data_IF_902823717942
#
_entry.id   IF_902823717942
#
_cell.length_a   1.000
_cell.length_b   1.000
_cell.length_c   1.000
_cell.angle_alpha   90.00
_cell.angle_beta   90.00
_cell.angle_gamma   90.00
#
_symmetry.space_group_name_H-M   'P 1'
#
loop_
_entity.id
_entity.type
_entity.pdbx_description
1 polymer ?
#
# COMPACT_ATOMS: atom_id res chain seq x y z
N UNK A 1 29.83 18.68 0.10
CA UNK A 1 29.06 19.34 0.01
C UNK A 1 27.49 18.58 0.78
N UNK A 2 27.34 19.70 1.33
CA UNK A 2 26.46 19.08 2.62
C UNK A 2 24.78 19.77 1.42
N UNK A 3 23.94 18.71 1.32
CA UNK A 3 22.65 18.82 0.32
C UNK A 3 22.03 19.86 1.59
N UNK A 4 21.57 21.16 0.78
CA UNK A 4 20.58 21.92 1.40
C UNK A 4 19.07 21.51 1.28
N UNK A 5 18.52 20.63 2.38
CA UNK A 5 17.36 20.62 2.53
C UNK A 5 16.14 21.58 2.83
N UNK A 6 15.62 21.93 1.71
CA UNK A 6 14.63 23.00 1.33
C UNK A 6 13.44 22.40 2.17
N UNK A 7 12.68 23.03 3.19
CA UNK A 7 11.77 22.90 4.07
C UNK A 7 10.33 23.80 3.07
N UNK A 8 9.43 23.00 2.88
CA UNK A 8 8.76 24.02 2.16
C UNK A 8 7.12 23.73 3.36
N UNK A 9 6.34 25.09 3.72
CA UNK A 9 5.42 24.82 4.13
C UNK A 9 4.33 24.56 3.10
N UNK A 10 3.00 23.45 3.44
CA UNK A 10 1.86 23.64 2.97
C UNK A 10 1.04 23.39 3.66
N UNK A 11 -0.26 24.19 3.58
CA UNK A 11 -1.44 24.65 3.87
C UNK A 11 -2.79 23.98 3.57
N UNK A 12 -3.71 23.62 4.18
CA UNK A 12 -4.82 23.16 3.62
C UNK A 12 -5.86 23.92 4.17
N UNK A 13 -7.14 24.27 3.59
CA UNK A 13 -8.48 25.23 4.07
C UNK A 13 -9.20 23.70 4.83
N UNK A 14 -8.80 22.74 4.48
CA UNK A 14 -9.74 21.77 5.72
C UNK A 14 -8.58 20.81 5.88
N UNK A 15 -9.01 20.20 6.95
CA UNK A 15 -8.39 18.80 7.12
C UNK A 15 -8.60 17.50 6.49
N UNK A 16 -9.98 17.41 5.60
CA UNK A 16 -9.73 16.71 4.87
C UNK A 16 -8.81 16.75 3.41
N UNK A 17 -9.23 18.22 2.86
CA UNK A 17 -7.96 18.40 1.90
C UNK A 17 -6.46 17.81 2.30
N UNK A 18 -5.95 18.51 3.49
CA UNK A 18 -4.89 18.05 4.07
C UNK A 18 -4.36 16.66 4.15
N UNK A 19 -5.11 15.80 4.79
CA UNK A 19 -4.89 14.60 4.55
C UNK A 19 -5.22 13.70 2.75
N UNK A 20 -5.63 13.99 2.03
CA UNK A 20 -5.97 13.62 0.53
C UNK A 20 -4.41 14.22 -0.27
N UNK A 21 -4.24 15.43 0.54
CA UNK A 21 -2.83 15.80 -0.48
C UNK A 21 -1.34 15.28 -0.07
N UNK A 22 -1.83 15.01 1.76
CA UNK A 22 -0.31 14.08 2.44
C UNK A 22 -0.24 12.81 1.17
N UNK A 23 -1.79 12.42 1.33
CA UNK A 23 -1.58 10.49 0.60
C UNK A 23 -1.00 10.47 -0.39
N UNK A 24 -1.85 12.14 -1.11
CA UNK A 24 -1.17 12.18 -2.90
C UNK A 24 0.28 12.15 -3.46
N UNK A 25 0.96 13.11 -2.09
CA UNK A 25 2.48 12.98 -2.45
C UNK A 25 3.29 12.23 -1.93
N UNK A 26 2.38 11.30 -0.83
CA UNK A 26 3.37 9.99 0.04
C UNK A 26 3.28 8.89 -1.89
N UNK A 27 2.19 8.50 -1.83
CA UNK A 27 2.00 8.32 -3.03
C UNK A 27 2.98 8.56 -4.27
N UNK A 28 3.40 9.53 -4.83
CA UNK A 28 4.20 10.40 -5.68
C UNK A 28 5.65 9.86 -5.13
N UNK A 29 6.35 10.46 -4.15
CA UNK A 29 6.98 9.99 -3.33
C UNK A 29 7.29 8.46 -3.23
N UNK A 30 6.72 7.20 -2.98
CA UNK A 30 6.90 5.97 -3.29
C UNK A 30 6.97 5.45 -4.37
N UNK A 31 6.36 6.09 -5.41
CA UNK A 31 6.02 5.38 -6.51
C UNK A 31 7.25 4.87 -7.49
N UNK A 32 8.18 5.36 -7.02
CA UNK A 32 9.35 5.36 -7.53
C UNK A 32 10.06 3.61 -6.97
N UNK A 33 10.12 3.55 -5.64
CA UNK A 33 10.32 2.44 -5.00
C UNK A 33 8.90 1.17 -4.74
N UNK A 34 8.28 1.26 -5.64
CA UNK A 34 7.32 0.60 -5.83
C UNK A 34 5.91 0.31 -4.30
N UNK A 35 6.20 1.47 -3.61
CA UNK A 35 5.13 2.03 -2.88
C UNK A 35 3.79 3.14 -3.15
N UNK A 36 3.27 3.93 -2.42
CA UNK A 36 1.75 4.19 -3.02
C UNK A 36 1.13 3.48 -3.77
N UNK A 37 0.92 2.02 -3.37
CA UNK A 37 0.13 1.23 -4.01
C UNK A 37 -1.51 1.12 -4.01
N UNK A 38 -1.82 1.91 -2.66
CA UNK A 38 -2.96 2.03 -2.42
C UNK A 38 -3.54 3.35 -3.53
N UNK A 39 -4.86 3.65 -4.09
CA UNK A 39 -5.42 4.33 -4.69
C UNK A 39 -4.19 4.61 -6.15
N UNK A 40 -3.13 3.69 -6.67
CA UNK A 40 -2.95 4.13 -7.76
C UNK A 40 -3.82 3.19 -8.76
N UNK A 41 -3.23 3.60 -10.50
CA UNK A 41 -3.35 2.43 -11.28
C UNK A 41 -2.36 1.29 -11.33
N UNK A 42 -3.34 -0.27 -11.68
CA UNK A 42 -2.84 -1.21 -11.09
C UNK A 42 -1.80 -1.51 -12.49
N UNK A 43 -2.01 -0.82 -13.93
CA UNK A 43 -1.21 -1.15 -14.56
C UNK A 43 0.11 -0.60 -14.28
N UNK A 44 0.54 0.57 -13.22
CA UNK A 44 1.43 1.01 -12.61
C UNK A 44 2.15 0.67 -11.85
N UNK A 45 1.35 -0.04 -10.40
CA UNK A 45 2.00 -1.26 -9.74
C UNK A 45 2.75 -2.37 -10.39
N UNK A 46 1.45 -3.23 -11.05
CA UNK A 46 2.55 -4.18 -12.13
C UNK A 46 3.09 -4.34 -13.19
N UNK A 47 3.40 -2.98 -13.46
CA UNK A 47 4.45 -2.48 -14.30
C UNK A 47 5.89 -2.32 -13.52
N UNK A 48 5.71 -1.67 -11.87
CA UNK A 48 6.92 -1.76 -11.35
C UNK A 48 7.03 -3.06 -10.96
N UNK A 49 5.78 -3.90 -10.40
CA UNK A 49 7.03 -5.30 -10.12
C UNK A 49 6.90 -6.80 -11.01
N UNK A 50 6.76 -6.15 -12.06
CA UNK A 50 7.48 -7.08 -13.69
C UNK A 50 9.18 -6.98 -13.34
N UNK A 51 9.20 -6.19 -12.31
CA UNK A 51 10.72 -6.46 -12.17
C UNK A 51 11.07 -7.85 -11.20
N UNK A 52 10.22 -7.69 -10.59
CA UNK A 52 10.40 -8.95 -9.51
C UNK A 52 9.76 -10.48 -10.17
N UNK A 53 9.78 -10.50 -11.50
CA UNK A 53 8.85 -11.47 -12.38
C UNK A 53 7.78 -11.11 -13.30
N UNK A 54 7.17 -12.09 -13.70
CA UNK A 54 6.19 -11.95 -14.77
C UNK A 54 4.91 -12.11 -13.92
N UNK A 55 4.56 -11.10 -12.92
CA UNK A 55 3.22 -10.57 -12.08
C UNK A 55 2.35 -10.01 -12.82
N UNK A 56 0.83 -10.95 -13.02
CA UNK A 56 -0.33 -10.34 -13.60
C UNK A 56 -1.61 -9.44 -12.53
N UNK A 57 -0.83 -9.62 -11.57
CA UNK A 57 -1.63 -9.18 -10.43
C UNK A 57 -0.86 -8.35 -9.29
N UNK A 58 -0.98 -8.07 -8.71
CA UNK A 58 -0.31 -6.88 -7.94
C UNK A 58 -0.05 -8.12 -6.38
N UNK A 59 0.96 -7.96 -5.98
CA UNK A 59 1.82 -9.02 -5.11
C UNK A 59 1.27 -9.05 -3.74
N UNK A 60 0.51 -7.66 -3.52
CA UNK A 60 -0.77 -7.60 -2.10
C UNK A 60 -1.80 -8.45 -2.68
N UNK A 61 -2.29 -8.91 -3.41
CA UNK A 61 -3.77 -9.23 -4.31
C UNK A 61 -3.11 -11.32 -3.94
N UNK A 62 -1.75 -11.09 -4.94
CA UNK A 62 -1.27 -12.78 -4.65
C UNK A 62 -1.43 -12.80 -3.37
N UNK A 63 -0.39 -12.29 -2.31
CA UNK A 63 -0.39 -12.50 -0.88
C UNK A 63 -1.48 -12.96 -0.40
N UNK A 64 -2.96 -11.97 -0.58
CA UNK A 64 -3.89 -12.05 0.38
C UNK A 64 -4.83 -13.09 0.19
N UNK A 65 -4.45 -13.87 -1.55
CA UNK A 65 -5.10 -15.17 -2.01
C UNK A 65 -4.71 -16.42 -1.60
N UNK A 66 -3.23 -16.23 -1.74
CA UNK A 66 -2.60 -17.55 -1.14
C UNK A 66 -2.96 -17.76 0.43
N UNK A 67 -2.73 -16.32 1.10
CA UNK A 67 -3.02 -16.82 2.59
C UNK A 67 -4.90 -17.25 2.76
N UNK A 68 -5.91 -16.75 1.88
CA UNK A 68 -6.87 -17.23 2.38
C UNK A 68 -7.11 -18.64 1.94
N UNK A 69 -6.31 -18.93 0.32
CA UNK A 69 -6.62 -20.53 0.07
C UNK A 69 -6.16 -21.49 1.37
N UNK A 70 -5.00 -21.20 2.34
CA UNK A 70 -4.08 -22.00 3.16
C UNK A 70 -5.34 -22.11 4.02
N UNK A 71 -5.21 -21.21 5.06
CA UNK A 71 -6.20 -21.02 6.04
C UNK A 71 -7.71 -20.15 5.96
N UNK A 72 -8.25 -19.39 5.20
CA UNK A 72 -9.58 -18.72 4.92
C UNK A 72 -10.21 -19.35 4.53
N UNK A 73 -10.35 -20.90 3.78
CA UNK A 73 -11.65 -21.40 3.35
C UNK A 73 -12.53 -21.98 4.07
N UNK A 74 -11.75 -22.09 5.45
CA UNK A 74 -12.80 -23.06 6.79
C UNK A 74 -13.26 -21.69 7.76
N UNK A 75 -12.84 -20.69 7.03
CA UNK A 75 -13.28 -19.47 8.34
C UNK A 75 -14.74 -19.10 7.92
N UNK A 76 -15.61 -19.43 8.81
CA UNK A 76 -16.58 -18.63 9.02
C UNK A 76 -16.98 -16.98 8.77
N UNK A 77 -18.12 -16.06 7.94
CA UNK A 77 -18.41 -14.89 7.37
C UNK A 77 -16.37 -13.96 7.06
N UNK A 78 -15.70 -15.16 6.51
CA UNK A 78 -15.01 -14.73 6.00
C UNK A 78 -15.29 -13.79 4.79
N UNK A 79 -14.38 -12.32 4.19
CA UNK A 79 -15.36 -11.19 3.64
C UNK A 79 -16.26 -10.78 4.43
N UNK A 80 -16.70 -11.00 5.35
CA UNK A 80 -18.56 -10.46 6.00
C UNK A 80 -18.32 -9.18 7.59
N UNK A 81 -16.85 -10.37 8.46
CA UNK A 81 -16.24 -10.06 9.41
C UNK A 81 -15.70 -8.97 9.28
N UNK A 82 -15.66 -7.97 9.96
CA UNK A 82 -14.62 -6.58 9.81
C UNK A 82 -13.09 -7.15 10.45
N UNK A 83 -11.84 -6.98 9.62
CA UNK A 83 -10.66 -7.00 10.20
C UNK A 83 -10.38 -6.09 11.28
N UNK A 84 -9.61 -6.18 12.23
CA UNK A 84 -8.64 -5.49 13.13
C UNK A 84 -8.24 -3.73 11.83
N UNK A 85 -9.04 -3.11 12.40
CA UNK A 85 -8.71 -1.88 11.56
C UNK A 85 -7.29 -0.86 11.69
N UNK A 86 -6.74 -1.42 12.95
CA UNK A 86 -5.39 -1.33 13.50
C UNK A 86 -4.22 -1.84 12.45
N UNK A 87 -4.56 -2.85 12.36
CA UNK A 87 -3.39 -4.25 11.58
C UNK A 87 -3.40 -4.01 9.86
N UNK A 88 -5.54 -3.58 9.74
CA UNK A 88 -5.27 -3.47 7.89
C UNK A 88 -4.59 -1.87 8.01
N UNK A 89 -4.40 -0.82 9.05
CA UNK A 89 -3.81 0.74 8.46
C UNK A 89 -2.42 0.17 8.65
N UNK A 90 -1.66 -0.98 9.48
CA UNK A 90 -0.21 -1.17 9.83
C UNK A 90 0.36 -1.74 8.25
N UNK A 91 -0.53 -2.52 7.86
CA UNK A 91 0.13 -3.45 6.63
C UNK A 91 -0.02 -2.06 5.42
N UNK A 92 -1.47 -1.34 5.22
CA UNK A 92 -1.50 -0.97 4.28
C UNK A 92 -0.43 0.11 3.98
N UNK A 93 0.28 0.52 5.57
CA UNK A 93 1.30 1.96 5.51
C UNK A 93 2.45 0.85 5.30
N UNK A 94 2.45 -0.55 5.51
CA UNK A 94 4.02 -0.93 5.25
C UNK A 94 3.83 -1.26 3.37
N UNK A 95 2.58 -1.38 2.78
CA UNK A 95 2.69 -1.76 1.90
C UNK A 95 2.44 -0.34 0.97
N UNK A 96 2.58 0.54 1.82
CA UNK A 96 2.01 2.43 0.75
C UNK A 96 3.83 2.68 0.47
N UNK A 97 4.63 2.14 1.98
CA UNK A 97 6.10 2.47 1.69
C UNK A 97 6.80 1.64 0.81
N UNK A 98 6.22 0.78 0.32
CA UNK A 98 7.21 -0.35 -0.70
C UNK A 98 7.63 -1.43 0.08
N UNK A 99 7.28 -1.42 1.38
CA UNK A 99 7.58 -2.84 1.91
C UNK A 99 6.63 -4.22 1.51
N UNK A 100 6.80 -5.36 2.01
CA UNK A 100 6.57 -6.50 1.65
C UNK A 100 6.61 -7.20 2.71
N UNK A 101 5.37 -7.39 3.59
CA UNK A 101 4.77 -7.50 4.81
C UNK A 101 4.50 -9.35 4.94
N UNK A 102 5.32 -10.04 5.48
CA UNK A 102 4.07 -11.38 5.34
C UNK A 102 3.18 -11.73 5.99
N UNK A 103 2.17 -12.74 5.71
CA UNK A 103 1.01 -13.28 6.45
C UNK A 103 1.38 -14.25 7.06
N UNK A 104 2.23 -14.79 7.73
CA UNK A 104 2.60 -15.67 8.61
C UNK A 104 2.40 -15.76 9.89
N UNK A 105 1.42 -15.04 10.57
CA UNK A 105 1.02 -14.76 11.50
C UNK A 105 0.10 -15.88 12.40
#
# INVERSE_FOLDING_TARGET
>A
MTANHETYLLMASTQNDMEDWVKTIRRVIWAPFGGGIFGQKLEETVRYERRFGNKLAPMLVEQCVDFIRQWGLREEGLFRLPGQANLVKELQDAFDCGEKPSFDW
#
